data_IF_378897414772
#
_entry.id   IF_378897414772
#
_cell.length_a   1.000
_cell.length_b   1.000
_cell.length_c   1.000
_cell.angle_alpha   90.00
_cell.angle_beta   90.00
_cell.angle_gamma   90.00
#
_symmetry.space_group_name_H-M   'P 1'
#
loop_
_entity.id
_entity.type
_entity.pdbx_description
1 polymer ?
#
# COMPACT_ATOMS: atom_id res chain seq x y z
N UNK A 1 -7.69 -15.23 -71.40
CA UNK A 1 -8.04 -15.60 -70.32
C UNK A 1 -7.80 -14.72 -69.26
N UNK A 2 -7.39 -13.81 -68.71
CA UNK A 2 -6.25 -13.51 -67.56
C UNK A 2 -7.43 -14.28 -66.16
N UNK A 3 -6.74 -14.92 -65.21
CA UNK A 3 -7.32 -15.07 -63.84
C UNK A 3 -6.79 -14.32 -62.88
N UNK A 4 -8.43 -13.43 -62.24
CA UNK A 4 -7.83 -12.58 -61.37
C UNK A 4 -7.78 -13.26 -60.18
N UNK A 5 -6.92 -12.94 -59.50
CA UNK A 5 -6.17 -13.65 -58.11
C UNK A 5 -7.03 -12.84 -57.17
N UNK A 6 -7.96 -12.94 -56.64
CA UNK A 6 -8.39 -11.99 -55.16
C UNK A 6 -7.23 -12.25 -54.04
N UNK A 7 -6.72 -11.09 -53.68
CA UNK A 7 -5.92 -11.20 -52.58
C UNK A 7 -7.03 -11.10 -51.43
N UNK A 8 -7.80 -12.00 -50.48
CA UNK A 8 -8.43 -11.34 -48.89
C UNK A 8 -7.16 -11.06 -48.05
N UNK A 9 -7.85 -9.85 -47.63
CA UNK A 9 -7.14 -8.89 -46.45
C UNK A 9 -7.42 -9.08 -45.50
N UNK A 10 -6.67 -10.80 -44.57
CA UNK A 10 -7.63 -10.75 -43.10
C UNK A 10 -7.28 -9.50 -42.47
N UNK A 11 -8.25 -8.75 -41.90
CA UNK A 11 -7.73 -7.55 -40.95
C UNK A 11 -8.03 -8.07 -39.53
N UNK A 12 -6.90 -8.75 -38.79
CA UNK A 12 -7.15 -9.05 -37.33
C UNK A 12 -6.98 -7.61 -36.72
N UNK A 13 -8.62 -7.23 -36.00
CA UNK A 13 -8.51 -6.58 -35.01
C UNK A 13 -8.13 -6.82 -34.05
N UNK A 14 -7.07 -6.63 -33.77
CA UNK A 14 -6.14 -6.54 -32.11
C UNK A 14 -7.41 -5.85 -31.95
N UNK A 15 -8.67 -6.57 -30.97
CA UNK A 15 -9.14 -5.58 -29.94
C UNK A 15 -8.49 -5.46 -28.88
N UNK A 16 -8.71 -4.10 -28.12
CA UNK A 16 -7.81 -3.75 -27.40
C UNK A 16 -8.33 -4.16 -26.42
N UNK A 17 -8.11 -4.65 -25.50
CA UNK A 17 -8.24 -5.56 -24.10
C UNK A 17 -7.96 -4.27 -22.88
N UNK A 18 -9.29 -4.14 -23.34
CA UNK A 18 -9.97 -2.75 -22.34
C UNK A 18 -9.46 -3.10 -20.41
N UNK A 19 -8.98 -2.01 -19.86
CA UNK A 19 -8.75 -2.40 -18.60
C UNK A 19 -10.52 -2.59 -18.07
N UNK A 20 -10.74 -3.47 -17.03
CA UNK A 20 -12.14 -3.54 -16.34
C UNK A 20 -12.00 -4.31 -15.31
N UNK A 21 -12.72 -3.82 -14.33
CA UNK A 21 -12.84 -3.40 -13.20
C UNK A 21 -14.19 -4.08 -13.15
N UNK A 22 -14.48 -5.12 -12.08
CA UNK A 22 -15.84 -5.56 -11.77
C UNK A 22 -16.03 -6.10 -10.33
N UNK A 23 -16.66 -6.21 -9.69
CA UNK A 23 -17.08 -6.57 -8.24
C UNK A 23 -18.07 -7.16 -8.18
N UNK A 24 -18.15 -8.40 -7.11
CA UNK A 24 -18.88 -9.40 -6.63
C UNK A 24 -19.33 -8.87 -5.27
N UNK A 25 -21.17 -8.22 -5.22
CA UNK A 25 -21.47 -7.41 -3.82
C UNK A 25 -22.10 -8.93 -3.45
N UNK A 26 -21.82 -10.03 -3.55
CA UNK A 26 -22.60 -11.51 -3.04
C UNK A 26 -22.36 -12.19 -2.11
N UNK A 27 -21.21 -12.04 -1.63
CA UNK A 27 -20.47 -12.14 -0.61
C UNK A 27 -20.67 -12.03 0.96
N UNK A 28 -20.57 -12.40 1.97
CA UNK A 28 -20.91 -11.96 3.25
C UNK A 28 -19.17 -11.61 3.89
N UNK A 29 -19.26 -10.41 4.69
CA UNK A 29 -18.00 -9.78 5.36
C UNK A 29 -17.07 -11.16 5.77
N UNK A 30 -17.85 -12.37 6.55
CA UNK A 30 -16.67 -13.76 6.68
C UNK A 30 -16.70 -13.99 5.44
N UNK A 31 -16.77 -14.03 4.37
CA UNK A 31 -16.60 -15.25 2.94
C UNK A 31 -15.24 -13.88 2.89
N UNK A 32 -15.77 -12.97 2.30
CA UNK A 32 -14.78 -12.07 1.93
C UNK A 32 -13.23 -11.92 2.41
N UNK A 33 -13.48 -11.59 4.05
CA UNK A 33 -12.34 -11.80 4.72
C UNK A 33 -11.48 -13.43 4.82
N UNK A 34 -11.77 -14.10 4.72
CA UNK A 34 -11.30 -15.53 5.50
C UNK A 34 -11.28 -16.21 4.05
N UNK A 35 -12.29 -15.92 2.58
CA UNK A 35 -11.86 -16.83 1.31
C UNK A 35 -11.06 -15.74 0.45
N UNK A 36 -11.01 -14.39 0.82
CA UNK A 36 -10.50 -14.20 -0.31
C UNK A 36 -8.93 -13.03 0.16
N UNK A 37 -9.28 -12.11 1.22
CA UNK A 37 -8.62 -11.48 1.99
C UNK A 37 -7.35 -12.57 2.79
N UNK A 38 -7.79 -13.55 3.44
CA UNK A 38 -6.91 -14.21 4.03
C UNK A 38 -5.95 -15.02 3.13
N UNK A 39 -4.38 -14.80 3.50
CA UNK A 39 -3.18 -15.22 3.09
C UNK A 39 -3.11 -16.60 3.71
N UNK A 40 -1.70 -17.29 3.97
CA UNK A 40 -1.20 -18.36 4.35
C UNK A 40 -0.58 -17.57 5.69
N UNK A 41 0.09 -18.61 6.59
CA UNK A 41 0.38 -17.95 8.53
C UNK A 41 -0.41 -17.01 9.03
N UNK A 42 -1.86 -17.27 8.26
CA UNK A 42 -2.73 -16.47 9.30
C UNK A 42 -4.32 -17.35 9.88
N UNK A 43 -4.86 -17.39 11.25
CA UNK A 43 -6.09 -17.79 11.06
C UNK A 43 -6.95 -16.83 11.33
N UNK A 44 -7.84 -16.64 10.92
CA UNK A 44 -9.14 -15.19 10.68
C UNK A 44 -10.52 -15.91 11.30
N UNK A 45 -10.86 -15.38 12.60
CA UNK A 45 -11.93 -15.39 13.30
C UNK A 45 -12.74 -13.97 13.84
N UNK A 46 -14.19 -14.04 14.40
CA UNK A 46 -14.77 -13.33 14.42
C UNK A 46 -14.39 -11.97 13.47
N UNK A 47 -15.02 -12.30 12.47
CA UNK A 47 -15.44 -10.91 11.38
C UNK A 47 -16.90 -10.47 11.62
N UNK A 48 -16.58 -9.16 11.74
CA UNK A 48 -17.84 -8.04 12.12
C UNK A 48 -17.81 -6.95 11.46
N UNK A 49 -18.50 -6.38 10.48
CA UNK A 49 -19.18 -5.34 10.07
C UNK A 49 -20.01 -4.33 10.53
N UNK A 50 -19.82 -2.68 10.57
CA UNK A 50 -20.50 -2.18 11.57
C UNK A 50 -21.60 -2.92 12.41
N UNK A 51 -21.24 -3.67 12.93
CA UNK A 51 -22.67 -4.09 14.14
C UNK A 51 -23.36 -5.57 13.46
N UNK A 52 -23.13 -5.51 11.93
CA UNK A 52 -23.97 -6.33 11.41
C UNK A 52 -23.70 -7.69 11.36
N UNK A 53 -24.29 -8.33 11.65
CA UNK A 53 -23.63 -9.88 11.65
C UNK A 53 -23.19 -10.15 10.01
N UNK A 54 -22.37 -10.75 10.41
CA UNK A 54 -20.66 -11.43 9.56
C UNK A 54 -21.55 -12.42 8.38
N UNK A 55 -22.58 -12.93 8.86
CA UNK A 55 -23.48 -13.58 6.90
C UNK A 55 -24.42 -12.28 6.79
N UNK A 56 -24.54 -11.25 7.01
CA UNK A 56 -24.79 -10.42 6.08
C UNK A 56 -24.44 -9.68 5.06
N UNK A 57 -25.34 -9.79 3.89
CA UNK A 57 -24.71 -8.67 2.57
C UNK A 57 -24.33 -7.72 2.90
N UNK A 58 -23.23 -7.00 2.77
CA UNK A 58 -23.18 -5.55 3.07
C UNK A 58 -22.64 -5.00 1.63
N UNK A 59 -23.70 -3.29 1.07
CA UNK A 59 -23.71 -2.86 0.05
C UNK A 59 -21.99 -1.91 0.10
N UNK A 60 -21.25 -2.15 1.17
CA UNK A 60 -20.12 -1.06 0.87
C UNK A 60 -18.69 -2.04 1.22
N UNK A 61 -18.62 -3.78 0.98
CA UNK A 61 -17.77 -4.23 1.18
C UNK A 61 -18.11 -5.77 -0.21
N UNK A 62 -17.15 -5.55 -0.77
CA UNK A 62 -17.43 -6.77 -1.77
C UNK A 62 -15.72 -7.64 -2.72
N UNK A 63 -15.86 -8.85 -3.07
CA UNK A 63 -14.57 -9.01 -3.91
C UNK A 63 -14.37 -8.18 -4.80
N UNK A 64 -13.64 -7.69 -5.33
CA UNK A 64 -12.99 -6.82 -7.26
C UNK A 64 -12.16 -7.81 -7.90
N UNK A 65 -12.16 -7.56 -9.01
CA UNK A 65 -11.55 -8.15 -10.14
C UNK A 65 -10.70 -6.94 -10.93
N UNK A 66 -9.80 -6.83 -11.17
CA UNK A 66 -8.97 -5.63 -11.92
C UNK A 66 -8.24 -6.21 -13.43
N UNK A 67 -8.17 -6.15 -14.29
CA UNK A 67 -7.48 -6.30 -15.41
C UNK A 67 -6.87 -5.02 -15.66
N UNK A 68 -5.33 -4.64 -15.26
CA UNK A 68 -4.50 -3.63 -16.33
C UNK A 68 -5.30 -2.16 -15.53
N UNK A 69 -5.34 -2.03 -14.49
CA UNK A 69 -5.51 -0.65 -13.80
C UNK A 69 -4.41 -0.28 -12.95
N UNK A 70 -3.68 0.87 -13.33
CA UNK A 70 -2.83 1.05 -12.43
C UNK A 70 -2.62 1.37 -10.95
N UNK A 71 -2.04 0.83 -10.42
CA UNK A 71 -2.31 1.15 -8.81
C UNK A 71 -3.14 0.49 -8.09
N UNK A 72 -3.80 -0.67 -8.88
CA UNK A 72 -4.93 -1.58 -8.49
C UNK A 72 -4.30 -2.61 -8.21
N UNK A 73 -4.47 -3.88 -7.24
CA UNK A 73 -3.83 -5.16 -7.58
C UNK A 73 -5.25 -5.95 -8.10
N UNK A 74 -4.93 -7.01 -8.89
CA UNK A 74 -5.50 -7.97 -9.95
C UNK A 74 -6.65 -8.28 -9.29
N UNK A 75 -6.79 -8.30 -7.93
CA UNK A 75 -7.92 -8.37 -7.23
C UNK A 75 -8.19 -8.70 -5.54
N UNK A 76 -9.13 -9.17 -5.15
CA UNK A 76 -9.26 -8.79 -3.26
C UNK A 76 -10.54 -8.84 -3.24
N UNK A 77 -10.73 -7.44 -2.09
CA UNK A 77 -11.57 -6.86 -1.18
C UNK A 77 -11.67 -5.59 -1.32
N UNK A 78 -12.39 -5.30 -1.56
CA UNK A 78 -13.31 -3.48 -1.54
C UNK A 78 -13.91 -3.12 -0.65
N UNK A 79 -13.51 -1.78 0.38
CA UNK A 79 -14.47 -1.45 1.25
C UNK A 79 -14.44 -0.11 1.03
N UNK A 80 -15.85 0.66 0.59
CA UNK A 80 -15.98 1.83 0.34
C UNK A 80 -16.96 2.76 1.63
N UNK A 81 -16.60 4.09 1.83
CA UNK A 81 -17.54 4.73 2.36
C UNK A 81 -18.95 4.89 1.36
N UNK A 82 -18.76 4.53 -0.04
CA UNK A 82 -19.83 4.79 -0.72
C UNK A 82 -20.99 3.16 -1.54
N UNK A 83 -21.67 3.23 -2.13
CA UNK A 83 -21.92 1.68 -2.75
C UNK A 83 -21.17 1.33 -3.38
N UNK A 84 -21.18 0.18 -3.79
CA UNK A 84 -20.08 -0.61 -4.64
C UNK A 84 -20.66 -0.75 -5.92
N UNK A 85 -21.97 -0.32 -6.04
CA UNK A 85 -22.47 -0.28 -7.30
C UNK A 85 -22.20 0.87 -8.40
N UNK A 86 -21.22 2.10 -7.27
CA UNK A 86 -21.39 3.53 -8.12
C UNK A 86 -19.85 3.43 -8.51
N UNK A 87 -19.12 2.61 -7.83
CA UNK A 87 -17.45 2.45 -8.26
C UNK A 87 -17.35 1.89 -9.75
N UNK A 88 -18.07 1.16 -10.50
CA UNK A 88 -17.88 1.03 -11.97
C UNK A 88 -18.74 2.03 -12.71
N UNK A 89 -18.32 2.93 -12.66
CA UNK A 89 -18.52 4.32 -13.39
C UNK A 89 -17.60 5.36 -14.21
N UNK A 90 -17.82 5.81 -15.16
CA UNK A 90 -16.41 6.59 -15.75
C UNK A 90 -15.96 8.09 -14.60
N UNK A 91 -14.87 7.70 -14.42
CA UNK A 91 -14.03 8.68 -13.26
C UNK A 91 -14.98 9.98 -14.06
N UNK A 92 -15.07 10.82 -13.74
CA UNK A 92 -16.08 12.26 -13.61
C UNK A 92 -17.54 11.96 -13.71
N UNK A 93 -17.71 11.31 -13.19
CA UNK A 93 -19.32 10.59 -12.29
C UNK A 93 -19.01 11.37 -10.81
N UNK A 94 -20.11 11.78 -11.01
CA UNK A 94 -20.60 12.24 -9.46
C UNK A 94 -21.06 11.21 -8.93
N UNK A 95 -20.22 9.86 -8.16
CA UNK A 95 -20.82 9.18 -6.84
C UNK A 95 -21.18 10.44 -5.39
N UNK A 96 -22.31 10.04 -4.82
CA UNK A 96 -22.23 10.44 -3.67
C UNK A 96 -23.30 9.01 -3.04
N UNK A 97 -22.94 8.78 -1.94
CA UNK A 97 -23.45 7.79 -1.49
C UNK A 97 -25.03 8.19 -0.21
N UNK A 98 -25.53 7.38 -0.22
CA UNK A 98 -26.57 7.83 1.37
C UNK A 98 -25.98 7.38 2.49
N UNK A 99 -25.78 8.92 3.38
CA UNK A 99 -24.99 8.00 4.37
C UNK A 99 -25.45 7.18 5.37
N UNK A 100 -24.85 5.72 5.12
CA UNK A 100 -25.01 4.29 6.25
C UNK A 100 -25.22 4.95 7.46
N UNK A 101 -26.44 4.68 7.80
CA UNK A 101 -26.52 4.83 9.32
C UNK A 101 -25.94 3.98 10.48
N UNK A 102 -25.16 4.29 11.31
CA UNK A 102 -24.67 3.77 12.58
C UNK A 102 -23.87 4.40 13.40
N UNK A 103 -23.03 5.20 12.97
CA UNK A 103 -21.99 6.00 13.42
C UNK A 103 -21.53 7.60 13.27
N UNK A 104 -21.78 8.59 14.04
CA UNK A 104 -21.99 9.81 14.03
C UNK A 104 -20.01 10.18 14.23
N UNK A 105 -19.30 9.44 14.96
CA UNK A 105 -18.40 9.62 15.17
C UNK A 105 -17.53 8.80 15.89
N UNK A 106 -15.99 8.49 14.83
CA UNK A 106 -15.41 8.09 15.64
C UNK A 106 -13.71 8.84 16.41
N UNK A 107 -13.23 8.57 17.40
CA UNK A 107 -12.67 9.00 17.75
C UNK A 107 -11.01 8.90 17.55
N UNK A 108 -11.25 7.14 17.40
CA UNK A 108 -9.80 7.06 16.80
C UNK A 108 -9.26 7.64 15.01
N UNK A 109 -10.61 7.34 14.18
CA UNK A 109 -10.05 7.83 12.83
C UNK A 109 -10.22 9.36 12.81
N UNK A 110 -11.09 10.19 13.69
CA UNK A 110 -10.56 11.51 13.86
C UNK A 110 -8.93 11.58 14.07
N UNK A 111 -8.43 11.43 14.67
CA UNK A 111 -7.14 11.36 15.20
C UNK A 111 -6.11 11.60 13.59
N UNK A 112 -6.78 10.23 13.17
CA UNK A 112 -5.83 9.93 11.57
C UNK A 112 -6.31 11.30 10.54
N UNK A 113 -7.30 11.33 10.31
CA UNK A 113 -7.48 13.00 9.48
C UNK A 113 -7.21 14.01 10.13
N UNK A 114 -7.12 14.56 11.16
CA UNK A 114 -7.42 15.48 11.48
C UNK A 114 -6.37 15.83 12.78
N UNK A 115 -5.57 14.90 12.84
CA UNK A 115 -4.38 14.83 13.55
C UNK A 115 -4.74 15.55 15.31
N UNK A 116 -6.14 15.18 15.52
CA UNK A 116 -6.70 15.47 17.05
C UNK A 116 -8.19 14.77 17.19
N UNK A 117 -8.31 13.92 18.76
CA UNK A 117 -9.42 13.23 18.92
C UNK A 117 -10.49 14.35 18.79
N UNK A 118 -11.79 14.20 17.50
CA UNK A 118 -13.08 14.55 18.14
C UNK A 118 -14.39 14.13 17.56
N UNK A 119 -15.37 14.21 17.82
CA UNK A 119 -16.20 13.53 17.96
C UNK A 119 -17.59 13.91 17.01
N UNK A 120 -17.27 15.00 16.01
CA UNK A 120 -17.64 15.20 14.87
C UNK A 120 -17.10 15.61 13.42
N UNK A 121 -17.36 15.53 12.43
CA UNK A 121 -17.20 16.03 11.23
C UNK A 121 -16.79 14.79 10.82
N UNK A 122 -17.09 13.38 10.86
CA UNK A 122 -17.03 11.78 9.99
C UNK A 122 -18.48 11.66 9.94
N UNK A 123 -18.90 11.83 8.64
CA UNK A 123 -20.36 11.27 8.51
C UNK A 123 -20.64 9.49 8.04
N UNK A 124 -19.44 9.45 6.76
CA UNK A 124 -19.53 7.82 6.45
C UNK A 124 -18.72 7.36 6.97
N UNK A 125 -19.05 5.81 7.19
CA UNK A 125 -17.81 5.29 7.94
C UNK A 125 -18.20 3.53 7.12
N UNK A 126 -17.23 3.53 6.72
CA UNK A 126 -17.42 1.93 6.68
C UNK A 126 -16.08 0.72 7.61
N UNK A 127 -16.64 0.27 8.30
CA UNK A 127 -15.87 -0.48 9.59
C UNK A 127 -15.89 -1.69 9.33
N UNK A 128 -14.63 -2.81 8.87
CA UNK A 128 -14.45 -4.26 8.99
C UNK A 128 -14.04 -4.98 10.20
N UNK A 129 -13.96 -5.64 10.85
CA UNK A 129 -13.22 -5.90 12.36
C UNK A 129 -12.97 -7.54 12.59
N UNK A 130 -11.75 -7.73 12.71
CA UNK A 130 -12.17 -9.41 12.50
C UNK A 130 -10.79 -9.66 13.83
N UNK A 131 -10.50 -10.73 14.55
CA UNK A 131 -9.62 -11.14 15.08
C UNK A 131 -8.54 -12.35 14.40
N UNK A 132 -7.42 -12.24 14.72
CA UNK A 132 -6.52 -13.15 14.37
C UNK A 132 -5.58 -13.73 14.80
N UNK A 133 -5.10 -14.79 14.66
CA UNK A 133 -3.71 -15.14 14.96
C UNK A 133 -2.47 -15.83 14.09
N UNK A 134 -1.62 -15.38 14.24
CA UNK A 134 -0.40 -15.00 13.04
C UNK A 134 0.04 -16.48 12.90
N UNK A 135 1.08 -17.27 12.52
CA UNK A 135 2.33 -18.49 12.83
C UNK A 135 3.30 -18.09 12.62
N UNK A 136 3.26 -16.80 12.09
CA UNK A 136 4.80 -16.07 11.57
C UNK A 136 5.01 -14.64 12.36
N UNK A 137 6.13 -14.06 12.71
CA UNK A 137 6.49 -13.35 13.45
C UNK A 137 6.02 -11.69 12.69
N UNK A 138 5.85 -11.80 11.80
CA UNK A 138 5.52 -10.66 10.53
C UNK A 138 3.89 -10.64 10.05
N UNK A 139 3.45 -9.94 10.36
CA UNK A 139 1.92 -9.43 9.41
C UNK A 139 2.58 -9.02 8.52
N UNK A 140 1.94 -9.17 7.52
CA UNK A 140 1.97 -8.26 6.09
C UNK A 140 0.48 -8.42 5.38
N UNK A 141 0.06 -6.94 4.78
CA UNK A 141 -1.07 -7.14 3.61
C UNK A 141 -0.57 -5.98 2.77
N UNK A 142 -1.28 -5.72 1.60
CA UNK A 142 -0.90 -4.86 0.60
C UNK A 142 -2.42 -3.95 0.37
N UNK A 143 -2.69 -2.68 -0.12
CA UNK A 143 -3.86 -2.34 -0.11
C UNK A 143 -3.68 -1.10 -1.05
N UNK A 144 -4.55 -0.21 -1.57
CA UNK A 144 -4.66 1.16 -2.25
C UNK A 144 -5.77 2.34 -1.80
N UNK A 145 -5.64 2.96 -1.78
CA UNK A 145 -6.46 4.24 -1.44
C UNK A 145 -6.93 4.63 -2.78
N UNK A 146 -8.71 4.61 -2.96
CA UNK A 146 -8.85 5.56 -4.22
C UNK A 146 -10.17 6.65 -3.52
N UNK A 147 -9.89 7.67 -4.20
CA UNK A 147 -10.97 8.92 -3.93
C UNK A 147 -11.76 9.83 -4.86
N UNK A 148 -12.51 10.46 -4.84
CA UNK A 148 -13.61 11.16 -5.75
C UNK A 148 -12.74 12.50 -5.33
N UNK A 149 -12.08 12.58 -4.13
CA UNK A 149 -11.80 13.68 -3.43
C UNK A 149 -10.25 14.51 -4.57
N UNK A 150 -9.85 13.62 -5.44
CA UNK A 150 -8.86 13.90 -6.17
C UNK A 150 -9.49 14.53 -7.58
N UNK A 151 -8.23 15.81 -8.06
CA UNK A 151 -7.49 16.64 -7.33
C UNK A 151 -8.29 17.84 -6.26
N UNK A 152 -9.78 18.34 -6.24
CA UNK A 152 -9.66 19.85 -6.33
C UNK A 152 -10.11 19.66 -4.88
N UNK A 153 -10.64 18.51 -3.91
CA UNK A 153 -10.68 18.40 -3.08
C UNK A 153 -9.70 17.72 -2.04
N UNK A 154 -8.60 18.07 -2.61
CA UNK A 154 -7.69 16.94 -1.67
C UNK A 154 -6.62 17.63 -0.26
N UNK A 155 -6.93 18.84 -0.26
CA UNK A 155 -6.47 19.33 0.57
C UNK A 155 -7.64 20.18 1.74
N UNK A 156 -8.40 20.00 1.08
CA UNK A 156 -9.75 20.39 2.11
C UNK A 156 -10.47 19.37 2.79
N UNK A 157 -10.68 17.89 2.20
CA UNK A 157 -11.24 17.09 2.83
C UNK A 157 -10.28 16.07 2.94
N UNK A 158 -9.72 15.51 3.98
CA UNK A 158 -8.59 14.31 4.29
C UNK A 158 -9.36 13.07 4.19
N UNK A 159 -10.17 12.67 3.30
CA UNK A 159 -10.73 11.42 3.72
C UNK A 159 -9.72 10.50 3.99
N UNK A 160 -10.42 9.56 4.92
CA UNK A 160 -8.92 8.68 5.60
C UNK A 160 -9.44 7.63 5.96
N UNK A 161 -8.31 6.90 6.10
CA UNK A 161 -8.64 5.23 6.90
C UNK A 161 -7.34 4.72 7.93
N UNK A 162 -8.33 4.11 8.70
CA UNK A 162 -7.15 3.16 9.50
C UNK A 162 -6.94 2.21 9.42
N UNK A 163 -5.99 1.32 9.54
CA UNK A 163 -5.82 0.22 10.11
C UNK A 163 -5.29 -0.46 11.84
N UNK A 164 -6.86 -0.25 12.71
CA UNK A 164 -5.82 -0.35 14.21
C UNK A 164 -5.70 -1.77 14.48
N UNK A 165 -4.59 -1.51 14.62
CA UNK A 165 -3.92 -3.12 15.35
C UNK A 165 -3.84 -3.38 16.72
N UNK A 166 -4.60 -4.36 17.88
CA UNK A 166 -4.35 -4.35 19.22
C UNK A 166 -3.93 -5.44 19.74
N UNK A 167 -3.42 -5.70 20.58
CA UNK A 167 -3.23 -6.72 21.18
C UNK A 167 -1.91 -6.86 22.32
N UNK A 168 -1.52 -8.05 22.24
CA UNK A 168 -0.19 -8.08 23.13
C UNK A 168 0.90 -7.84 23.03
N UNK A 169 2.04 -7.11 23.43
CA UNK A 169 2.49 -6.26 22.83
C UNK A 169 2.53 -5.20 21.83
N UNK A 170 1.87 -4.84 21.42
CA UNK A 170 1.04 -3.38 20.46
C UNK A 170 0.70 -2.29 21.29
N UNK A 171 1.45 -0.99 21.16
CA UNK A 171 1.11 0.68 21.51
C UNK A 171 1.29 1.31 19.97
N UNK A 172 0.77 2.09 19.60
CA UNK A 172 0.44 3.06 19.12
C UNK A 172 0.87 4.30 19.54
N UNK A 173 1.26 5.29 18.68
CA UNK A 173 1.93 6.69 19.33
C UNK A 173 1.04 7.38 19.12
N UNK A 174 -0.37 7.28 19.38
CA UNK A 174 -1.88 8.09 19.69
C UNK A 174 -2.28 7.21 21.01
N UNK A 175 -3.42 8.03 21.30
CA UNK A 175 -4.14 7.13 22.12
C UNK A 175 -5.59 6.80 21.67
N UNK A 176 -5.33 5.88 20.42
CA UNK A 176 -6.26 4.73 19.99
C UNK A 176 -6.78 3.96 20.85
N UNK A 177 -8.19 3.46 20.53
CA UNK A 177 -8.99 2.66 21.55
C UNK A 177 -8.41 1.19 21.64
N UNK A 178 -8.14 0.54 22.93
CA UNK A 178 -7.74 -0.30 22.95
C UNK A 178 -5.64 -0.50 23.05
N UNK A 179 -5.56 0.91 22.92
CA UNK A 179 -3.75 1.24 22.76
C UNK A 179 -3.34 0.55 21.72
N UNK A 180 -4.07 0.93 20.52
CA UNK A 180 -3.87 0.08 18.86
C UNK A 180 -3.00 1.07 18.42
N UNK A 181 -1.89 0.37 17.32
CA UNK A 181 -1.66 1.30 16.52
C UNK A 181 -1.95 0.66 15.22
N UNK A 182 -1.84 2.45 14.57
CA UNK A 182 -2.07 2.63 13.13
C UNK A 182 -1.29 2.21 12.31
N UNK A 183 -1.37 1.03 11.65
CA UNK A 183 -0.35 0.76 10.39
C UNK A 183 -1.00 1.28 9.16
N UNK A 184 -2.11 2.06 9.17
CA UNK A 184 -2.20 3.10 7.83
C UNK A 184 -1.25 4.30 7.56
N UNK A 185 -0.16 3.76 7.76
CA UNK A 185 0.99 4.67 7.70
C UNK A 185 2.10 4.97 6.06
N UNK A 186 2.55 6.28 5.86
CA UNK A 186 3.53 6.33 4.84
C UNK A 186 5.07 5.48 5.52
N UNK A 187 5.19 4.42 4.38
CA UNK A 187 6.77 4.02 4.48
C UNK A 187 8.00 4.64 5.28
N UNK A 188 7.94 4.15 6.36
CA UNK A 188 9.32 4.82 7.37
C UNK A 188 8.84 5.84 8.01
N UNK A 189 7.55 6.26 7.93
CA UNK A 189 6.72 7.71 8.91
C UNK A 189 5.70 7.12 9.75
N UNK A 190 5.28 8.16 10.68
CA UNK A 190 4.35 7.84 11.44
C UNK A 190 3.32 8.98 10.89
N UNK A 191 3.36 9.36 9.50
CA UNK A 191 2.23 10.18 8.75
C UNK A 191 1.09 9.14 8.22
N UNK A 192 0.00 9.37 8.85
CA UNK A 192 -1.55 8.28 8.43
C UNK A 192 -1.60 8.89 6.80
N UNK A 193 -1.72 7.49 6.26
CA UNK A 193 -2.40 7.45 4.45
C UNK A 193 -4.16 7.82 4.77
N UNK A 194 -4.07 9.11 4.20
CA UNK A 194 -4.80 10.06 3.65
C UNK A 194 -5.02 10.83 2.36
N UNK A 195 -5.98 11.41 1.77
CA UNK A 195 -5.70 11.86 0.43
C UNK A 195 -5.38 13.54 0.59
N UNK A 196 -5.68 13.98 1.67
CA UNK A 196 -4.61 15.50 1.90
C UNK A 196 -3.08 15.12 1.99
N UNK A 197 -2.51 13.74 2.15
CA UNK A 197 -1.37 12.99 2.90
C UNK A 197 -0.62 13.00 1.69
N UNK A 198 -1.38 12.50 0.44
CA UNK A 198 -0.87 11.56 -0.76
C UNK A 198 -1.87 12.44 -1.93
N UNK A 199 -1.57 13.41 -2.67
CA UNK A 199 -1.77 13.64 -3.52
C UNK A 199 -1.14 14.34 -4.67
N UNK A 200 -1.75 14.48 -5.77
CA UNK A 200 -0.80 15.39 -6.98
C UNK A 200 -0.94 16.89 -6.98
N UNK A 201 -1.81 17.55 -6.35
CA UNK A 201 -2.12 19.03 -6.30
C UNK A 201 -2.87 19.27 -6.70
N UNK A 202 -3.75 20.30 -6.39
CA UNK A 202 -5.48 20.93 -7.16
C UNK A 202 -4.38 22.18 -8.86
N UNK A 203 -4.41 21.23 -9.45
CA UNK A 203 -4.00 22.35 -10.94
C UNK A 203 -4.62 23.66 -10.91
N UNK A 204 -5.67 23.88 -10.51
CA UNK A 204 -6.84 25.78 -10.36
C UNK A 204 -6.66 25.92 -8.99
N UNK A 205 -5.39 25.00 -7.83
CA UNK A 205 -5.05 26.12 -6.82
C UNK A 205 -3.71 25.85 -6.44
N UNK A 206 -2.77 25.35 -7.07
CA UNK A 206 -1.62 24.98 -7.13
C UNK A 206 -0.62 25.99 -5.44
N UNK A 207 -0.97 26.67 -5.27
CA UNK A 207 -0.71 27.70 -4.41
C UNK A 207 -1.21 27.25 -3.09
N UNK A 208 -2.12 26.81 -2.61
CA UNK A 208 -2.99 26.17 -1.64
C UNK A 208 -2.84 24.57 -0.92
N UNK A 209 -3.19 24.07 -2.49
CA UNK A 209 -2.68 22.28 -2.72
C UNK A 209 -1.74 22.05 -3.59
N UNK A 210 -0.65 22.40 -2.53
CA UNK A 210 0.47 21.62 -4.05
C UNK A 210 0.60 20.14 -4.01
N UNK A 211 1.15 20.12 -4.61
CA UNK A 211 1.41 17.99 -4.22
C UNK A 211 2.44 17.44 -2.88
N UNK A 212 1.83 16.65 -2.68
CA UNK A 212 2.46 15.69 -1.34
C UNK A 212 2.16 14.58 -1.31
N UNK A 213 3.96 13.65 -1.34
CA UNK A 213 4.06 12.24 -1.25
C UNK A 213 3.98 12.24 -2.62
N UNK A 214 3.60 12.74 -3.95
CA UNK A 214 3.37 12.45 -4.85
C UNK A 214 4.04 11.55 -5.49
N UNK A 215 4.73 10.88 -5.27
CA UNK A 215 5.37 9.53 -5.48
C UNK A 215 4.23 8.50 -5.56
N UNK A 216 3.44 8.40 -4.56
CA UNK A 216 2.47 7.38 -3.93
C UNK A 216 1.59 7.72 -4.93
N UNK A 217 0.66 8.71 -5.52
CA UNK A 217 -0.25 9.30 -5.93
C UNK A 217 -0.26 9.05 -7.90
N UNK A 218 -1.30 8.44 -8.11
CA UNK A 218 -1.62 8.23 -9.56
C UNK A 218 -3.04 8.79 -9.65
N UNK A 219 -2.80 9.60 -10.85
CA UNK A 219 -4.45 10.16 -11.13
C UNK A 219 -4.83 9.48 -12.07
N UNK A 220 -6.14 9.51 -12.05
CA UNK A 220 -6.92 8.55 -12.58
C UNK A 220 -8.18 9.12 -13.11
N UNK A 221 -8.05 10.36 -13.19
CA UNK A 221 -9.06 11.44 -13.73
C UNK A 221 -10.00 10.79 -15.36
N UNK A 222 -9.31 10.45 -16.40
CA UNK A 222 -9.51 9.96 -17.47
C UNK A 222 -10.11 8.48 -17.72
N UNK A 223 -10.33 7.62 -16.21
CA UNK A 223 -10.48 6.27 -16.31
C UNK A 223 -11.86 5.87 -16.93
N UNK A 224 -12.44 5.28 -17.92
CA UNK A 224 -13.64 4.91 -17.75
C UNK A 224 -14.27 3.95 -17.28
N UNK A 225 -13.59 3.21 -16.11
CA UNK A 225 -14.03 1.89 -15.87
C UNK A 225 -13.71 1.79 -13.81
N UNK A 226 -13.80 3.43 -13.80
CA UNK A 226 -13.39 3.41 -12.00
C UNK A 226 -14.23 4.49 -11.50
N UNK A 227 -14.73 5.07 -10.57
CA UNK A 227 -15.71 6.23 -10.32
C UNK A 227 -14.03 7.49 -10.15
N UNK A 228 -13.41 6.97 -9.46
CA UNK A 228 -12.82 7.46 -8.57
C UNK A 228 -11.51 7.93 -9.33
N UNK A 229 -11.32 9.76 -8.91
CA UNK A 229 -10.34 10.69 -9.98
C UNK A 229 -9.15 10.55 -9.86
N UNK A 230 -8.80 9.58 -8.30
CA UNK A 230 -7.44 9.12 -8.23
C UNK A 230 -6.91 8.17 -7.47
N UNK A 231 -5.49 8.05 -7.07
CA UNK A 231 -5.69 6.73 -6.23
C UNK A 231 -4.07 6.72 -6.04
N UNK A 232 -4.16 6.24 -4.58
CA UNK A 232 -2.43 5.54 -4.25
C UNK A 232 -1.74 4.54 -5.05
N UNK A 233 -0.49 4.48 -5.31
CA UNK A 233 0.89 3.27 -5.58
C UNK A 233 -0.06 2.10 -4.36
N UNK A 234 0.11 0.61 -5.03
CA UNK A 234 -0.18 -0.51 -4.29
C UNK A 234 0.90 -0.08 -2.76
N UNK A 235 0.40 -0.03 -1.57
CA UNK A 235 1.13 -0.18 -0.26
C UNK A 235 1.01 -0.93 0.43
N UNK A 236 2.09 -1.07 1.21
CA UNK A 236 2.29 -2.50 1.75
C UNK A 236 2.54 -2.15 3.33
N UNK A 237 1.63 -3.13 3.98
CA UNK A 237 2.05 -2.86 5.29
C UNK A 237 2.59 -4.03 6.18
N UNK A 238 3.39 -3.73 6.98
CA UNK A 238 4.75 -4.40 7.69
C UNK A 238 4.36 -4.32 9.11
N UNK A 239 4.44 -5.32 10.06
CA UNK A 239 4.17 -5.27 11.66
C UNK A 239 4.04 -6.65 12.24
N UNK A 240 5.50 -5.95 12.99
CA UNK A 240 5.70 -7.48 13.95
C UNK A 240 5.09 -8.01 14.85
N UNK A 241 4.53 -9.51 15.18
CA UNK A 241 3.06 -10.06 15.95
C UNK A 241 4.23 -11.01 16.40
N UNK A 242 3.50 -11.42 17.16
CA UNK A 242 4.20 -12.57 18.24
C UNK A 242 2.80 -13.88 17.48
N UNK A 243 4.01 -14.94 17.41
CA UNK A 243 3.22 -15.91 16.52
C UNK A 243 2.48 -16.80 17.73
N UNK A 244 1.06 -17.57 17.20
CA UNK A 244 0.17 -18.31 18.17
C UNK A 244 -0.72 -17.08 19.15
N UNK A 245 -0.27 -15.80 19.15
CA UNK A 245 -0.82 -14.84 20.02
C UNK A 245 -2.05 -14.52 19.05
N UNK A 246 -2.95 -14.18 19.76
CA UNK A 246 -4.57 -13.65 19.10
C UNK A 246 -4.41 -11.85 19.25
N UNK A 247 -4.23 -11.30 18.18
CA UNK A 247 -4.90 -10.18 17.50
C UNK A 247 -6.16 -9.59 17.08
N UNK A 248 -6.25 -8.36 17.09
CA UNK A 248 -7.87 -7.87 17.41
C UNK A 248 -7.38 -6.61 15.94
N UNK A 249 -7.79 -6.66 14.48
CA UNK A 249 -8.09 -5.64 13.73
C UNK A 249 -9.15 -5.07 13.33
N UNK A 250 -8.81 -4.13 13.24
CA UNK A 250 -10.30 -3.01 12.79
C UNK A 250 -9.78 -1.96 11.64
N UNK A 251 -10.00 -2.87 10.36
CA UNK A 251 -10.08 -1.40 9.44
C UNK A 251 -11.49 -0.61 9.37
N UNK A 252 -10.54 0.89 9.02
CA UNK A 252 -11.97 1.93 9.01
C UNK A 252 -11.35 2.86 7.92
N UNK A 253 -12.72 3.34 6.83
CA UNK A 253 -12.93 4.19 6.20
C UNK A 253 -13.90 5.14 6.32
N UNK A 254 -13.30 5.93 6.52
CA UNK A 254 -14.63 7.58 6.64
C UNK A 254 -14.12 8.57 5.72
N UNK A 255 -15.14 9.64 5.13
CA UNK A 255 -15.29 10.81 4.56
C UNK A 255 -15.33 11.95 5.55
N UNK A 256 -14.39 13.03 5.05
CA UNK A 256 -14.10 14.19 5.96
C UNK A 256 -14.81 15.38 5.91
N UNK A 257 -15.62 15.88 6.34
CA UNK A 257 -16.29 16.99 6.71
C UNK A 257 -17.73 16.66 6.32
N UNK A 258 -17.85 16.26 5.09
CA UNK A 258 -19.53 16.37 4.77
C UNK A 258 -19.42 14.64 3.62
N UNK A 259 -20.69 13.92 3.60
CA UNK A 259 -20.88 13.03 2.54
C UNK A 259 -20.93 12.90 1.09
N UNK A 260 -20.18 13.44 0.86
CA UNK A 260 -19.72 13.69 -0.31
C UNK A 260 -18.26 13.07 -1.08
N UNK A 261 -18.41 12.44 -2.61
CA UNK A 261 -17.19 11.89 -3.23
C UNK A 261 -16.87 10.75 -2.39
N UNK A 262 -16.95 9.46 -2.72
CA UNK A 262 -16.63 8.63 -1.81
C UNK A 262 -15.14 8.18 -1.93
N UNK A 263 -14.91 7.25 -1.45
CA UNK A 263 -13.13 6.83 -0.79
C UNK A 263 -13.15 5.44 -1.01
N UNK A 264 -12.66 4.64 -0.96
CA UNK A 264 -12.73 3.15 -1.20
C UNK A 264 -10.77 2.83 -0.84
N UNK A 265 -10.91 1.40 -0.14
CA UNK A 265 -9.78 0.54 0.16
C UNK A 265 -9.64 -0.50 -0.50
N UNK A 266 -8.87 -0.66 -1.51
CA UNK A 266 -8.64 -1.99 -2.07
C UNK A 266 -7.37 -2.74 -1.66
N UNK A 267 -7.84 -3.75 -1.31
CA UNK A 267 -6.86 -5.13 -0.61
C UNK A 267 -6.84 -5.99 -1.51
N UNK A 268 -5.37 -6.39 -1.33
CA UNK A 268 -4.74 -7.48 -2.64
C UNK A 268 -5.48 -8.79 -2.04
N UNK A 269 -5.45 -9.58 -2.92
CA UNK A 269 -6.04 -10.68 -2.72
C UNK A 269 -5.15 -11.90 -2.17
N UNK A 270 -5.21 -12.48 -0.91
CA UNK A 270 -4.58 -13.43 -0.12
C UNK A 270 -3.38 -12.58 0.75
N UNK A 271 -3.33 -11.00 0.65
CA UNK A 271 -2.72 -10.33 1.15
C UNK A 271 -2.11 -10.18 2.26
N UNK A 272 -3.41 -10.78 3.25
CA UNK A 272 -3.55 -10.64 5.04
C UNK A 272 -2.94 -11.63 4.80
N UNK A 273 -1.67 -11.72 5.20
CA UNK A 273 -0.52 -13.20 5.92
C UNK A 273 -0.10 -12.67 7.01
N UNK A 274 0.69 -13.95 7.14
CA UNK A 274 2.02 -13.37 8.32
C UNK A 274 3.09 -14.69 7.68
N UNK A 275 4.71 -13.99 7.43
CA UNK A 275 5.95 -14.30 7.30
C UNK A 275 6.81 -14.57 8.55
N UNK A 276 7.92 -15.47 8.41
CA UNK A 276 8.87 -15.40 9.11
C UNK A 276 9.34 -14.00 9.42
N UNK A 277 9.20 -13.82 10.59
CA UNK A 277 10.48 -12.71 10.90
C UNK A 277 11.83 -13.04 10.25
N UNK A 278 12.40 -12.26 9.06
CA UNK A 278 13.80 -12.79 8.98
C UNK A 278 14.67 -12.48 10.07
N UNK A 279 14.83 -13.08 10.82
CA UNK A 279 16.29 -13.79 11.92
C UNK A 279 17.29 -13.39 11.30
N UNK A 280 17.10 -13.44 9.52
CA UNK A 280 18.57 -14.04 9.12
C UNK A 280 19.08 -12.42 8.53
N UNK A 281 19.86 -11.64 9.60
CA UNK A 281 21.12 -11.69 7.85
C UNK A 281 20.48 -12.66 7.04
N UNK A 282 20.55 -11.93 5.93
CA UNK A 282 20.14 -12.84 4.61
C UNK A 282 21.24 -13.08 4.73
N UNK A 283 21.99 -13.63 4.74
CA UNK A 283 22.37 -14.25 3.39
C UNK A 283 21.98 -14.49 2.19
N UNK A 284 22.06 -13.48 1.56
CA UNK A 284 21.53 -13.47 0.53
C UNK A 284 22.03 -14.86 -0.11
N UNK A 285 21.10 -15.56 -0.82
CA UNK A 285 21.45 -16.76 -1.30
C UNK A 285 22.57 -16.67 -1.90
N UNK A 286 23.80 -17.18 -1.83
CA UNK A 286 25.53 -16.44 -2.78
C UNK A 286 24.79 -17.32 -3.93
N UNK A 287 24.34 -16.91 -4.77
CA UNK A 287 24.04 -17.26 -6.30
C UNK A 287 25.57 -16.67 -6.68
N UNK A 288 26.59 -16.64 -6.10
CA UNK A 288 27.75 -16.55 -6.92
C UNK A 288 28.25 -15.30 -7.04
N UNK A 289 26.70 -14.25 -7.26
CA UNK A 289 27.07 -12.83 -7.90
C UNK A 289 27.07 -11.30 -6.67
N UNK A 290 27.26 -11.74 -5.10
CA UNK A 290 27.38 -10.83 -4.35
C UNK A 290 28.94 -10.28 -4.90
N UNK A 291 28.94 -8.88 -5.24
CA UNK A 291 30.15 -8.05 -5.78
C UNK A 291 30.54 -7.70 -4.46
N UNK A 292 30.09 -7.20 -3.22
CA UNK A 292 30.22 -6.60 -1.79
C UNK A 292 29.52 -7.64 -0.85
N UNK A 293 30.74 -7.71 0.20
CA UNK A 293 30.13 -7.96 1.64
C UNK A 293 30.86 -7.04 2.66
N UNK A 294 29.95 -7.37 3.48
CA UNK A 294 30.67 -6.52 5.01
C UNK A 294 31.90 -7.31 5.86
N UNK A 295 32.73 -6.72 6.24
CA UNK A 295 33.51 -7.78 7.19
C UNK A 295 33.50 -7.19 8.42
N UNK A 296 33.81 -7.85 9.70
CA UNK A 296 33.52 -8.09 10.76
C UNK A 296 35.12 -6.25 11.21
N UNK A 297 35.19 -5.76 10.24
CA UNK A 297 36.73 -4.90 10.94
C UNK A 297 36.38 -3.61 10.11
N UNK A 298 34.96 -2.96 10.25
CA UNK A 298 34.63 -2.24 9.55
C UNK A 298 35.12 -2.05 8.18
N UNK A 299 35.12 -2.95 7.24
CA UNK A 299 35.49 -2.82 6.34
C UNK A 299 34.30 -3.48 5.02
N UNK A 300 34.50 -3.15 3.65
CA UNK A 300 33.81 -3.80 3.38
C UNK A 300 34.02 -4.68 2.05
N UNK A 301 34.43 -5.74 1.94
CA UNK A 301 34.87 -6.51 0.95
C UNK A 301 34.69 -6.51 -0.43
N UNK A 302 35.15 -6.28 -1.72
CA UNK A 302 34.74 -5.63 -3.36
C UNK A 302 34.72 -7.54 -3.90
N UNK A 303 34.10 -8.16 -4.45
CA UNK A 303 34.48 -9.16 -5.77
C UNK A 303 33.95 -8.39 -6.80
N UNK A 304 35.24 -9.17 -7.95
CA UNK A 304 35.07 -9.43 -9.21
C UNK A 304 34.81 -7.78 -10.05
N UNK A 305 35.76 -6.95 -9.13
CA UNK A 305 35.96 -5.47 -10.03
C UNK A 305 36.81 -5.74 -10.72
N UNK A 306 36.50 -5.66 -12.08
CA UNK A 306 37.19 -5.26 -13.48
C UNK A 306 37.88 -4.48 -13.90
N UNK A 307 36.87 -3.20 -13.88
CA UNK A 307 36.92 -1.92 -13.93
C UNK A 307 36.97 -0.78 -12.87
N UNK A 308 37.51 0.42 -13.58
CA UNK A 308 37.34 1.75 -12.41
C UNK A 308 35.73 1.67 -12.44
N UNK A 309 35.64 1.94 -11.25
CA UNK A 309 34.07 2.17 -10.93
C UNK A 309 33.83 3.48 -9.60
N UNK A 310 33.01 3.65 -9.28
CA UNK A 310 32.44 4.47 -8.08
C UNK A 310 31.87 3.66 -7.27
N UNK A 311 31.61 2.92 -5.46
CA UNK A 311 31.30 2.81 -4.91
C UNK A 311 30.43 3.87 -4.16
N UNK A 312 29.10 3.67 -3.58
CA UNK A 312 28.29 4.87 -3.36
C UNK A 312 27.72 3.92 -2.24
N UNK A 313 27.81 4.23 -0.79
CA UNK A 313 26.36 3.77 0.17
C UNK A 313 26.05 5.06 0.52
N UNK A 314 24.47 4.22 0.46
CA UNK A 314 23.37 5.18 1.24
C UNK A 314 23.17 4.38 3.07
N UNK A 315 22.18 5.41 3.66
CA UNK A 315 21.52 4.95 4.76
C UNK A 315 20.09 4.36 3.73
N UNK A 316 19.42 3.99 5.01
CA UNK A 316 18.13 3.72 5.00
C UNK A 316 17.16 4.68 4.40
N UNK A 317 17.38 5.93 4.73
CA UNK A 317 16.95 7.38 4.28
C UNK A 317 17.15 7.94 3.07
N UNK A 318 18.48 7.12 2.47
CA UNK A 318 18.85 7.47 0.81
C UNK A 318 19.99 8.52 1.05
N UNK A 319 20.05 8.98 2.29
CA UNK A 319 21.40 10.09 2.39
C UNK A 319 22.68 9.18 2.09
N UNK A 320 23.48 10.09 1.12
CA UNK A 320 24.86 9.05 1.03
C UNK A 320 25.80 9.15 2.26
N UNK A 321 26.37 8.10 3.00
CA UNK A 321 27.51 8.57 4.02
C UNK A 321 29.05 7.86 2.98
N UNK A 322 29.35 7.01 2.10
CA UNK A 322 30.07 7.12 1.95
C UNK A 322 30.45 7.20 -0.22
N UNK A 323 31.34 7.98 -0.07
CA UNK A 323 31.85 7.46 -1.96
C UNK A 323 32.83 7.04 -2.00
N UNK A 324 33.31 6.42 -2.52
CA UNK A 324 35.15 6.09 -3.03
C UNK A 324 35.16 5.60 -4.40
N UNK A 325 36.15 6.21 -4.97
CA UNK A 325 36.54 5.77 -6.32
C UNK A 325 37.22 4.25 -6.09
N UNK A 326 36.95 2.77 -6.72
CA UNK A 326 37.41 1.91 -6.65
C UNK A 326 38.25 1.57 -7.61
N UNK A 327 39.54 1.03 -7.41
CA UNK A 327 40.56 0.99 -9.23
C UNK A 327 39.76 -0.88 -9.31
N UNK A 328 40.39 -0.95 -10.36
CA UNK A 328 40.28 -2.59 -10.63
C UNK A 328 41.45 -3.47 -9.71
N UNK A 329 40.82 -4.63 -9.22
CA UNK A 329 41.41 -5.66 -8.74
C UNK A 329 40.84 -4.85 -7.24
N UNK A 330 41.06 -3.73 -6.68
CA UNK A 330 40.61 -3.46 -5.21
C UNK A 330 39.70 -4.73 -4.17
N UNK A 331 40.61 -4.92 -3.42
CA UNK A 331 39.64 -6.36 -2.79
C UNK A 331 39.00 -5.74 -1.70
N UNK A 332 38.93 -4.35 -0.94
CA UNK A 332 38.42 -3.81 0.31
C UNK A 332 38.23 -2.42 0.21
N UNK A 333 37.07 -1.66 1.46
CA UNK A 333 37.60 -0.09 1.22
C UNK A 333 37.19 -0.30 2.92
N UNK A 334 37.57 0.34 3.30
CA UNK A 334 37.69 0.78 4.77
C UNK A 334 36.20 1.79 4.83
N UNK A 335 35.90 1.53 6.34
CA UNK A 335 34.46 2.12 6.09
C UNK A 335 34.76 3.04 7.46
N UNK A 336 33.89 4.78 7.24
CA UNK A 336 33.94 5.83 8.23
C UNK A 336 33.59 5.06 9.39
N UNK A 337 33.25 5.57 10.71
CA UNK A 337 32.55 5.15 11.89
C UNK A 337 30.96 5.69 11.35
N UNK A 338 30.38 4.16 11.24
CA UNK A 338 29.06 4.35 10.66
C UNK A 338 27.90 3.93 11.78
N UNK A 339 26.53 4.16 11.74
CA UNK A 339 26.03 3.72 13.01
C UNK A 339 25.90 1.64 12.68
N UNK A 340 25.46 1.05 13.58
CA UNK A 340 24.74 -0.58 13.04
C UNK A 340 23.79 -0.14 12.21
N UNK A 341 23.51 -0.86 10.90
CA UNK A 341 22.56 -1.07 10.28
C UNK A 341 22.49 -1.33 8.70
N UNK A 342 21.15 -1.48 7.96
CA UNK A 342 21.52 -1.43 6.60
C UNK A 342 21.47 -0.45 5.91
N UNK A 343 22.42 -0.69 4.51
CA UNK A 343 22.80 -0.01 3.77
C UNK A 343 22.38 -0.22 2.66
N UNK A 344 22.79 0.39 1.53
CA UNK A 344 22.26 0.36 0.10
C UNK A 344 23.98 0.51 -0.43
N UNK A 345 24.67 -0.44 -1.05
CA UNK A 345 25.40 -0.32 -1.96
C UNK A 345 25.37 -0.03 -3.22
N UNK A 346 25.78 0.97 -4.32
CA UNK A 346 25.92 0.67 -5.44
C UNK A 346 27.23 0.93 -6.02
N UNK A 347 27.29 0.11 -7.00
CA UNK A 347 28.43 0.51 -8.12
C UNK A 347 28.56 1.46 -9.50
N UNK A 348 28.93 1.80 -9.45
CA UNK A 348 28.53 2.75 -10.90
C UNK A 348 29.83 2.72 -11.56
N UNK A 349 29.37 2.05 -12.75
CA UNK A 349 31.05 1.64 -13.32
C UNK A 349 30.65 2.02 -14.63
N UNK A 350 30.88 2.28 -15.80
CA UNK A 350 30.97 2.86 -17.23
C UNK A 350 30.18 1.57 -18.54
N UNK A 351 30.03 0.49 -17.91
CA UNK A 351 29.29 -0.34 -18.70
C UNK A 351 28.44 -1.25 -17.45
N UNK A 352 28.56 -1.50 -16.30
CA UNK A 352 27.86 -2.47 -15.31
C UNK A 352 27.82 -1.56 -13.92
N UNK A 353 26.46 -1.26 -14.17
CA UNK A 353 26.00 -0.53 -12.63
C UNK A 353 25.15 -2.17 -11.70
N UNK A 354 25.87 -2.04 -10.20
CA UNK A 354 24.97 -2.78 -9.51
C UNK A 354 24.55 -2.35 -8.42
N UNK A 355 23.51 -3.16 -7.53
CA UNK A 355 23.36 -2.53 -6.19
C UNK A 355 23.12 -3.72 -5.06
N UNK A 356 23.67 -3.71 -3.95
CA UNK A 356 23.72 -4.34 -3.01
C UNK A 356 23.11 -3.88 -1.73
N UNK A 357 22.06 -4.88 -0.88
CA UNK A 357 22.56 -4.29 0.49
C UNK A 357 23.42 -4.81 1.20
N UNK A 358 23.89 -4.26 1.97
CA UNK A 358 24.45 -4.72 3.38
C UNK A 358 24.14 -4.35 4.79
N UNK A 359 24.87 -4.92 5.74
CA UNK A 359 24.35 -4.81 7.02
C UNK A 359 25.37 -4.40 7.70
N UNK A 360 25.71 -3.41 8.37
CA UNK A 360 26.89 -3.14 9.01
C UNK A 360 26.92 -3.10 10.30
N UNK A 361 27.44 -4.01 10.98
CA UNK A 361 27.36 -4.42 11.99
C UNK A 361 27.69 -3.21 13.49
#
# INVERSE_FOLDING_TARGET
>A
MPRAVFLVLLVLSLGDTKAQLTIDATLTPAQLVQNVFQGPGVTIQNVQYQYMPADSIVPELGAFSAESIPGLPYGGIVLTTGALADIIQPADSFASSEHLQGIDSDTDISWVMYGFGTSTGVPDFSILEFDFVPDEGILEFAYALASEEYPEYACGYPDGFGFFLSGPGISGAYPYTDNADNLAVLPGTLLSVNVSNINGGDPDDMANCPPNNEQYYLDNADNPWMVFDGLTTLLTVSREVTPGVQYHMRLELADAGDPYWDSALFFQVNSFRSVAASTAVNDVPDNGTSWIRCSTDHAVQLLGIKDACVLRLSDMHGREVLRRRVDPGQRSIQLPELASGIYVAMRMGKEDNACARIFIP
#
